data_IF_801809296988
#
_entry.id   IF_801809296988
#
_cell.length_a   1.000
_cell.length_b   1.000
_cell.length_c   1.000
_cell.angle_alpha   90.00
_cell.angle_beta   90.00
_cell.angle_gamma   90.00
#
_symmetry.space_group_name_H-M   'P 1'
#
loop_
_entity.id
_entity.type
_entity.pdbx_description
1 polymer ?
#
# COMPACT_ATOMS: atom_id res chain seq x y z
N UNK A 1 -9.31 -8.20 4.18
CA UNK A 1 -9.01 -9.20 3.30
C UNK A 1 -8.60 -8.77 2.01
N UNK A 2 -7.68 -8.49 1.13
CA UNK A 2 -7.12 -8.20 0.33
C UNK A 2 -7.11 -9.43 -1.06
N UNK A 3 -7.61 -10.61 -0.39
CA UNK A 3 -7.56 -11.35 -1.96
C UNK A 3 -8.63 -11.14 -2.59
N UNK A 4 -8.68 -11.73 -3.93
CA UNK A 4 -10.02 -11.08 -4.78
C UNK A 4 -10.44 -12.51 -4.32
N UNK A 5 -11.75 -12.48 -3.60
CA UNK A 5 -12.34 -13.96 -3.36
C UNK A 5 -13.90 -13.31 -3.82
N UNK A 6 -14.61 -14.19 -4.45
CA UNK A 6 -15.99 -14.16 -5.07
C UNK A 6 -16.75 -14.14 -3.69
N UNK A 7 -17.26 -12.99 -3.51
CA UNK A 7 -18.38 -12.85 -2.28
C UNK A 7 -20.13 -12.58 -3.32
N UNK A 8 -20.81 -13.29 -2.72
CA UNK A 8 -22.65 -12.68 -2.82
C UNK A 8 -22.85 -11.77 -2.04
N UNK A 9 -23.38 -10.81 -3.28
CA UNK A 9 -24.41 -9.84 -2.58
C UNK A 9 -25.53 -10.06 -1.63
N UNK A 10 -25.57 -9.37 -0.89
CA UNK A 10 -27.22 -9.69 0.26
C UNK A 10 -27.56 -8.56 0.89
N UNK A 11 -27.21 -7.27 0.62
CA UNK A 11 -28.21 -6.15 0.29
C UNK A 11 -26.95 -5.11 -0.93
N UNK A 12 -28.16 -3.83 -1.08
CA UNK A 12 -27.51 -3.00 -1.72
C UNK A 12 -27.68 -1.63 -0.88
N UNK A 13 -27.17 -0.71 -0.97
CA UNK A 13 -27.20 0.77 0.05
C UNK A 13 -27.16 1.52 -1.40
N UNK A 14 -26.86 3.02 -1.22
CA UNK A 14 -26.80 3.43 -2.24
C UNK A 14 -25.21 3.52 -2.69
N UNK A 15 -23.46 3.93 -2.29
CA UNK A 15 -22.68 3.94 -2.56
C UNK A 15 -22.07 2.49 -1.93
N UNK A 16 -23.01 1.59 -1.27
CA UNK A 16 -22.46 0.91 -0.81
C UNK A 16 -23.00 -0.62 -0.66
N UNK A 17 -22.46 -1.72 -0.94
CA UNK A 17 -23.15 -3.45 -0.85
C UNK A 17 -22.43 -4.16 0.10
N UNK A 18 -23.39 -5.06 0.97
CA UNK A 18 -22.81 -5.81 1.83
C UNK A 18 -22.57 -6.99 0.95
N UNK A 19 -21.77 -7.93 1.26
CA UNK A 19 -21.50 -8.94 0.62
C UNK A 19 -21.18 -10.00 2.00
N UNK A 20 -21.35 -11.22 1.69
CA UNK A 20 -21.60 -12.56 2.06
C UNK A 20 -20.10 -13.02 1.19
N UNK A 21 -19.43 -13.98 2.32
CA UNK A 21 -18.35 -14.81 1.86
C UNK A 21 -17.77 -15.55 3.07
N UNK A 22 -18.15 -17.27 3.03
CA UNK A 22 -17.50 -18.29 3.98
C UNK A 22 -18.45 -17.56 5.96
N UNK A 23 -19.83 -16.94 5.63
CA UNK A 23 -20.67 -16.96 6.42
C UNK A 23 -20.26 -15.10 7.05
N UNK A 24 -19.12 -14.67 6.41
CA UNK A 24 -18.64 -13.04 7.21
C UNK A 24 -19.14 -12.38 6.15
N UNK A 25 -19.92 -11.28 6.85
CA UNK A 25 -20.52 -10.03 6.03
C UNK A 25 -19.25 -8.89 6.03
N UNK A 26 -19.06 -8.33 5.19
CA UNK A 26 -18.44 -6.95 4.45
C UNK A 26 -19.05 -5.93 3.74
N UNK A 27 -18.53 -4.90 3.81
CA UNK A 27 -19.16 -3.53 3.68
C UNK A 27 -18.18 -3.51 2.24
N UNK A 28 -18.85 -3.09 1.29
CA UNK A 28 -17.64 -3.09 -0.01
C UNK A 28 -18.90 -1.91 -0.87
N UNK A 29 -17.44 -0.82 -1.45
CA UNK A 29 -18.17 0.18 -2.55
C UNK A 29 -18.62 -0.58 -3.80
N UNK A 30 -19.30 -0.02 -4.29
CA UNK A 30 -20.43 -0.52 -5.60
C UNK A 30 -19.63 0.43 -6.37
N UNK A 31 -18.59 1.72 -6.19
CA UNK A 31 -18.79 2.82 -6.98
C UNK A 31 -17.87 2.07 -8.79
N UNK A 32 -17.70 1.29 -9.05
CA UNK A 32 -16.79 0.22 -9.98
C UNK A 32 -17.74 -0.47 -11.16
N UNK A 33 -18.83 -0.70 -10.75
CA UNK A 33 -19.77 -1.87 -11.44
C UNK A 33 -21.30 -1.68 -10.27
N UNK A 34 -22.25 -2.16 -11.91
CA UNK A 34 -23.44 -2.36 -11.33
C UNK A 34 -24.08 -3.65 -11.25
N UNK A 35 -25.27 -3.93 -10.12
CA UNK A 35 -25.18 -5.68 -9.77
C UNK A 35 -26.43 -5.81 -9.00
N UNK A 36 -26.70 -6.89 -8.92
CA UNK A 36 -28.09 -7.19 -8.03
C UNK A 36 -27.88 -7.92 -6.94
N UNK A 37 -28.85 -8.19 -6.17
CA UNK A 37 -28.70 -9.27 -5.20
C UNK A 37 -29.21 -10.18 -5.03
N UNK A 38 -27.89 -11.11 -5.27
CA UNK A 38 -27.88 -12.67 -5.24
C UNK A 38 -26.48 -12.73 -6.23
N UNK A 39 -26.05 -11.66 -7.11
CA UNK A 39 -25.09 -12.00 -7.52
C UNK A 39 -23.75 -12.32 -7.03
N UNK A 40 -22.95 -12.64 -7.82
CA UNK A 40 -21.45 -13.02 -7.02
C UNK A 40 -20.36 -12.19 -7.94
N UNK A 41 -19.84 -11.46 -6.97
CA UNK A 41 -18.84 -10.37 -7.20
C UNK A 41 -17.33 -10.47 -6.34
N UNK A 42 -16.52 -9.96 -7.29
CA UNK A 42 -14.61 -9.91 -6.97
C UNK A 42 -14.66 -9.15 -6.10
N UNK A 43 -14.37 -8.91 -4.97
CA UNK A 43 -14.05 -8.17 -3.20
C UNK A 43 -12.26 -8.30 -3.85
N UNK A 44 -11.92 -6.72 -3.67
CA UNK A 44 -10.46 -6.15 -3.59
C UNK A 44 -10.81 -5.23 -2.97
N UNK A 45 -9.52 -4.86 -2.24
CA UNK A 45 -9.35 -4.00 -1.18
C UNK A 45 -10.94 -3.11 -1.26
N UNK A 46 -11.87 -3.82 -0.75
CA UNK A 46 -13.25 -3.54 -0.46
C UNK A 46 -13.93 -2.51 -1.53
N UNK A 47 -13.49 -3.12 -2.61
CA UNK A 47 -14.51 -2.63 -3.19
C UNK A 47 -15.10 -3.70 -4.20
N UNK A 48 -16.33 -3.64 -5.04
CA UNK A 48 -16.23 -4.59 -5.80
C UNK A 48 -15.99 -4.36 -7.54
N UNK A 49 -15.38 -5.40 -8.14
CA UNK A 49 -14.27 -5.03 -8.78
C UNK A 49 -14.74 -5.53 -10.24
N UNK A 50 -15.59 -6.42 -10.10
CA UNK A 50 -16.56 -7.87 -11.54
C UNK A 50 -17.41 -8.52 -11.08
N UNK A 51 -18.25 -8.59 -12.03
CA UNK A 51 -19.45 -10.12 -11.51
C UNK A 51 -18.49 -10.90 -12.04
N UNK A 52 -19.29 -12.26 -11.42
CA UNK A 52 -18.44 -13.46 -11.63
C UNK A 52 -19.76 -14.64 -12.00
N UNK A 53 -19.88 -15.36 -12.80
CA UNK A 53 -20.66 -16.59 -12.93
C UNK A 53 -20.74 -17.71 -11.51
N UNK A 54 -22.42 -17.69 -11.31
CA UNK A 54 -22.10 -18.61 -9.81
C UNK A 54 -21.39 -19.85 -9.51
N UNK A 55 -21.55 -20.67 -10.33
CA UNK A 55 -20.96 -21.98 -10.95
C UNK A 55 -19.33 -21.38 -10.61
N UNK A 56 -18.50 -20.67 -11.17
CA UNK A 56 -17.24 -20.29 -10.94
C UNK A 56 -16.91 -19.71 -9.96
N UNK A 57 -17.68 -18.95 -9.03
CA UNK A 57 -17.86 -18.51 -7.78
C UNK A 57 -17.57 -19.66 -6.87
N UNK A 58 -18.72 -20.27 -7.07
CA UNK A 58 -19.00 -21.65 -5.72
C UNK A 58 -17.50 -22.71 -6.38
N UNK A 59 -16.86 -22.94 -7.39
CA UNK A 59 -16.11 -23.65 -7.27
C UNK A 59 -14.40 -22.90 -6.96
N UNK A 60 -14.75 -21.32 -7.02
CA UNK A 60 -13.44 -21.05 -6.30
C UNK A 60 -13.42 -21.02 -4.53
N UNK A 61 -14.69 -20.33 -4.28
CA UNK A 61 -14.76 -20.57 -2.62
C UNK A 61 -14.39 -22.52 -2.18
N UNK A 62 -14.65 -22.88 -2.58
CA UNK A 62 -14.65 -24.40 -2.50
C UNK A 62 -12.80 -24.51 -2.16
N UNK A 63 -12.17 -24.49 -3.35
CA UNK A 63 -10.38 -24.17 -3.34
C UNK A 63 -9.98 -23.36 -2.38
N UNK A 64 -10.81 -22.02 -2.19
CA UNK A 64 -9.99 -21.36 -0.55
C UNK A 64 -10.75 -21.95 0.51
N UNK A 65 -11.64 -22.52 0.75
CA UNK A 65 -12.34 -22.85 2.11
C UNK A 65 -11.21 -24.15 2.54
N UNK A 66 -10.68 -25.14 1.38
CA UNK A 66 -9.78 -26.07 1.56
C UNK A 66 -8.36 -25.14 1.99
N UNK A 67 -7.69 -24.19 1.50
CA UNK A 67 -6.85 -23.51 1.88
C UNK A 67 -6.43 -22.80 3.07
N UNK A 68 -7.98 -22.32 2.91
CA UNK A 68 -8.05 -21.39 5.08
C UNK A 68 -7.80 -22.25 5.47
N UNK A 69 -8.21 -23.58 5.38
CA UNK A 69 -8.15 -24.35 6.86
C UNK A 69 -6.91 -24.59 6.94
N UNK A 70 -6.15 -24.90 5.64
CA UNK A 70 -4.75 -25.89 5.73
C UNK A 70 -3.43 -24.45 6.57
N UNK A 71 -3.54 -23.39 6.13
CA UNK A 71 -3.42 -21.59 6.23
C UNK A 71 -3.85 -21.37 8.20
N UNK A 72 -5.07 -21.92 8.57
CA UNK A 72 -5.43 -21.56 9.65
C UNK A 72 -4.66 -22.08 11.04
N UNK A 73 -4.31 -24.03 10.06
CA UNK A 73 -3.43 -24.74 11.50
C UNK A 73 -1.81 -23.99 11.03
N UNK A 74 -1.65 -23.50 10.34
CA UNK A 74 -0.43 -23.12 10.14
C UNK A 74 0.20 -22.04 10.73
N UNK A 75 -1.01 -21.11 10.77
CA UNK A 75 -0.87 -20.16 12.04
C UNK A 75 -0.97 -20.30 13.28
N UNK A 76 -1.80 -20.92 13.63
CA UNK A 76 -2.07 -21.73 14.98
C UNK A 76 -0.52 -22.31 15.62
N UNK A 77 -0.18 -22.84 14.55
CA UNK A 77 1.59 -23.76 15.63
C UNK A 77 2.53 -22.66 15.05
N UNK A 78 2.37 -21.17 14.44
CA UNK A 78 3.51 -20.53 14.26
C UNK A 78 3.02 -19.43 15.86
N UNK A 79 1.66 -19.09 15.92
CA UNK A 79 1.40 -18.88 17.24
C UNK A 79 1.18 -18.97 18.19
N UNK A 80 1.16 -20.11 18.28
CA UNK A 80 1.55 -21.37 19.65
C UNK A 80 2.54 -21.49 20.24
N UNK A 81 3.78 -21.38 18.86
CA UNK A 81 5.22 -21.82 19.57
C UNK A 81 5.39 -20.83 20.76
N UNK A 82 5.67 -21.62 21.98
CA UNK A 82 5.66 -21.04 23.17
C UNK A 82 6.74 -20.04 23.37
N UNK A 83 6.76 -18.87 24.04
CA UNK A 83 8.15 -17.74 24.38
C UNK A 83 8.80 -18.76 25.31
N UNK A 84 8.39 -19.96 25.74
CA UNK A 84 9.31 -20.41 26.86
C UNK A 84 10.37 -20.89 26.33
N UNK A 85 11.74 -19.62 26.95
CA UNK A 85 13.16 -19.69 26.49
C UNK A 85 13.77 -18.41 26.04
N UNK A 86 12.95 -17.71 25.89
CA UNK A 86 12.95 -16.22 25.33
C UNK A 86 13.82 -15.33 26.54
N UNK A 87 14.78 -14.31 27.01
CA UNK A 87 15.07 -14.13 27.79
C UNK A 87 14.93 -12.55 27.83
N UNK A 88 14.46 -11.96 28.44
CA UNK A 88 12.99 -10.74 28.10
C UNK A 88 13.89 -9.70 29.56
N UNK A 89 14.21 -8.39 29.16
CA UNK A 89 14.41 -7.52 30.16
C UNK A 89 13.50 -6.79 30.86
N UNK A 90 13.48 -6.78 32.15
CA UNK A 90 12.03 -5.66 33.23
C UNK A 90 12.15 -4.63 32.30
N UNK A 91 12.88 -4.22 32.22
CA UNK A 91 12.33 -2.75 30.73
C UNK A 91 11.64 -3.17 29.55
N UNK A 92 11.72 -4.03 29.01
CA UNK A 92 10.95 -4.54 27.82
C UNK A 92 9.95 -5.21 28.26
N UNK A 93 10.01 -5.89 29.44
CA UNK A 93 8.24 -6.52 29.92
C UNK A 93 7.30 -5.24 30.21
N UNK A 94 8.14 -4.26 31.10
CA UNK A 94 7.27 -3.30 31.53
C UNK A 94 6.23 -2.49 30.13
N UNK A 95 7.14 -2.34 29.01
CA UNK A 95 6.81 -1.82 27.45
C UNK A 95 5.51 -2.71 27.20
N UNK A 96 5.75 -4.44 27.03
CA UNK A 96 4.80 -5.16 26.45
C UNK A 96 3.44 -5.44 26.96
N UNK A 97 3.73 -4.87 28.50
CA UNK A 97 2.64 -4.90 29.69
C UNK A 97 1.65 -3.72 28.99
N UNK A 98 2.41 -2.46 28.71
CA UNK A 98 1.80 -1.46 28.46
C UNK A 98 0.70 -1.36 27.23
N UNK A 99 1.50 -2.12 26.27
CA UNK A 99 0.99 -2.76 25.23
C UNK A 99 -0.01 -3.16 25.26
N UNK A 100 -0.40 -4.70 25.86
CA UNK A 100 -1.30 -5.22 25.90
C UNK A 100 -2.72 -4.53 27.07
N UNK A 101 -1.89 -3.88 27.79
CA UNK A 101 -3.63 -3.05 28.43
C UNK A 101 -3.61 -1.92 27.55
N UNK A 102 -3.29 -1.59 26.30
CA UNK A 102 -3.40 -0.56 25.31
C UNK A 102 -3.16 0.83 25.64
N UNK A 103 -1.98 0.81 26.68
CA UNK A 103 -2.12 1.76 27.07
C UNK A 103 -1.14 3.13 26.07
N UNK A 104 -0.61 4.35 26.62
CA UNK A 104 0.42 5.28 25.04
C UNK A 104 1.53 4.70 25.75
N UNK A 105 2.58 4.50 24.91
CA UNK A 105 3.94 4.29 25.18
C UNK A 105 4.67 5.72 25.28
N UNK A 106 5.60 6.03 26.14
CA UNK A 106 6.29 6.94 26.33
C UNK A 106 7.18 7.37 25.14
N UNK A 107 8.00 8.43 24.84
CA UNK A 107 8.76 8.39 24.20
C UNK A 107 10.56 7.77 24.06
N UNK A 108 10.79 7.39 25.53
CA UNK A 108 11.59 6.57 26.05
C UNK A 108 11.40 5.31 25.82
N UNK A 109 9.86 4.37 26.10
CA UNK A 109 9.54 3.46 25.35
C UNK A 109 9.81 3.31 24.28
N UNK A 110 9.23 3.91 22.90
CA UNK A 110 9.49 3.94 21.55
C UNK A 110 10.93 3.92 21.65
N UNK A 111 11.74 4.61 21.59
CA UNK A 111 13.20 4.75 21.56
C UNK A 111 14.05 3.36 22.66
N UNK A 112 13.59 2.85 22.96
CA UNK A 112 14.02 1.67 23.31
C UNK A 112 13.30 0.42 22.70
N UNK A 113 12.25 0.70 21.78
CA UNK A 113 12.08 -0.09 20.87
C UNK A 113 13.11 -0.37 19.96
N UNK A 114 13.27 0.78 19.11
CA UNK A 114 13.86 1.07 17.70
C UNK A 114 15.72 0.35 18.22
N UNK A 115 16.09 1.07 19.12
CA UNK A 115 17.76 0.75 19.66
C UNK A 115 17.88 -0.07 20.33
N UNK A 116 17.21 -0.32 21.42
CA UNK A 116 17.31 -1.56 22.87
C UNK A 116 17.00 -2.63 22.47
N UNK A 117 16.92 -3.39 21.33
CA UNK A 117 16.14 -5.01 21.80
C UNK A 117 17.26 -5.71 21.48
N UNK A 118 17.38 -6.77 22.45
CA UNK A 118 18.44 -7.85 22.16
C UNK A 118 17.67 -8.83 20.65
N UNK A 119 18.75 -9.51 20.69
CA UNK A 119 18.21 -10.52 19.43
C UNK A 119 16.39 -11.01 19.78
N UNK A 120 16.50 -11.79 21.53
CA UNK A 120 15.19 -12.57 21.83
C UNK A 120 14.14 -11.55 22.14
N UNK A 121 14.62 -10.36 22.54
CA UNK A 121 13.40 -8.98 22.37
C UNK A 121 12.91 -8.58 21.09
N UNK A 122 13.66 -8.64 19.68
CA UNK A 122 13.78 -8.33 18.07
C UNK A 122 12.79 -9.96 18.07
N UNK A 123 13.23 -10.97 18.21
CA UNK A 123 12.50 -12.44 18.09
C UNK A 123 10.94 -12.10 18.29
N UNK A 124 10.83 -11.42 19.69
CA UNK A 124 9.73 -11.33 20.81
C UNK A 124 8.59 -10.63 20.13
N UNK A 125 9.21 -9.31 19.60
CA UNK A 125 8.47 -8.24 19.05
C UNK A 125 7.88 -8.59 17.07
N UNK A 126 8.70 -9.74 16.73
CA UNK A 126 8.34 -9.94 15.27
C UNK A 126 7.01 -11.03 15.41
N UNK A 127 6.99 -11.80 16.46
CA UNK A 127 5.83 -12.78 16.98
C UNK A 127 5.03 -12.21 17.33
N UNK A 128 5.32 -10.97 18.47
CA UNK A 128 4.06 -10.07 18.72
C UNK A 128 2.76 -9.36 17.80
N UNK A 129 4.06 -8.20 17.01
CA UNK A 129 3.50 -7.79 15.45
C UNK A 129 2.47 -8.56 14.32
N UNK A 130 3.30 -10.26 14.41
CA UNK A 130 2.50 -11.17 13.83
C UNK A 130 1.04 -11.59 13.92
N UNK A 131 0.92 -11.93 15.94
CA UNK A 131 -0.37 -12.27 15.82
C UNK A 131 -1.23 -11.32 16.39
N UNK A 132 -0.90 -9.77 16.29
CA UNK A 132 -1.49 -8.75 16.19
C UNK A 132 -1.93 -8.15 14.84
N UNK A 133 -1.13 -8.52 13.90
CA UNK A 133 -1.59 -8.38 12.48
C UNK A 133 -2.69 -10.06 12.17
N UNK A 134 -1.93 -11.01 12.42
CA UNK A 134 -3.65 -11.96 12.43
C UNK A 134 -5.14 -11.76 13.09
N UNK A 135 -4.96 -11.58 14.51
CA UNK A 135 -6.13 -10.59 14.95
C UNK A 135 -7.03 -9.85 14.97
N UNK A 136 -5.95 -8.69 13.75
CA UNK A 136 -7.24 -7.83 12.88
C UNK A 136 -7.01 -7.81 11.52
N UNK A 137 -6.55 -8.78 10.86
CA UNK A 137 -6.57 -8.65 9.32
C UNK A 137 -6.38 -10.44 9.06
N UNK A 138 -6.40 -11.16 9.96
CA UNK A 138 -6.10 -12.04 9.66
C UNK A 138 -4.90 -13.07 8.29
N UNK A 139 -5.16 -14.52 7.60
CA UNK A 139 -3.78 -14.07 6.63
C UNK A 139 -4.00 -13.73 5.04
N UNK A 140 -4.55 -12.54 5.49
CA UNK A 140 -4.88 -11.06 4.39
C UNK A 140 -3.39 -10.69 3.75
N UNK A 141 -3.17 -11.37 2.73
CA UNK A 141 -1.78 -10.66 1.90
C UNK A 141 -2.47 -9.77 0.41
N UNK A 142 -2.45 -8.97 0.14
CA UNK A 142 -2.63 -7.81 -0.85
C UNK A 142 -1.39 -8.06 -1.66
N UNK A 143 -1.92 -8.52 -3.39
CA UNK A 143 -0.49 -8.35 -4.42
C UNK A 143 -1.10 -8.03 -5.24
N UNK A 144 0.17 -6.96 -5.52
CA UNK A 144 -0.36 -5.76 -6.58
C UNK A 144 1.01 -5.77 -7.49
N UNK A 145 0.59 -5.82 -8.86
CA UNK A 145 1.56 -6.08 -9.71
C UNK A 145 2.27 -4.56 -10.46
N UNK A 146 2.67 -4.45 -10.13
CA UNK A 146 3.76 -3.05 -10.21
C UNK A 146 3.86 -2.61 -12.06
N UNK A 147 3.66 -1.45 -12.93
CA UNK A 147 4.16 -1.33 -14.17
C UNK A 147 4.17 0.05 -14.16
N UNK A 148 6.38 -0.28 -13.94
CA UNK A 148 7.59 1.00 -14.03
C UNK A 148 6.91 1.61 -15.55
N UNK A 149 6.30 2.44 -15.90
CA UNK A 149 5.88 2.86 -17.27
C UNK A 149 6.69 4.09 -18.25
N UNK A 150 7.77 4.68 -17.03
CA UNK A 150 8.64 6.00 -17.73
C UNK A 150 9.42 5.59 -15.94
N UNK A 151 10.92 5.64 -16.68
CA UNK A 151 11.79 6.38 -15.74
C UNK A 151 12.17 7.64 -15.96
N UNK A 152 11.72 8.11 -16.70
CA UNK A 152 11.86 9.70 -16.63
C UNK A 152 11.17 10.78 -15.62
N UNK A 153 11.85 11.79 -15.34
CA UNK A 153 11.56 12.27 -13.93
C UNK A 153 12.17 14.11 -14.18
N UNK A 154 11.20 15.22 -13.55
CA UNK A 154 11.60 16.36 -13.70
C UNK A 154 12.46 16.57 -12.75
N UNK A 155 12.07 15.83 -11.59
CA UNK A 155 12.79 15.93 -10.40
C UNK A 155 14.66 15.48 -9.69
N UNK A 156 14.65 15.98 -9.21
CA UNK A 156 16.15 15.82 -8.24
C UNK A 156 16.34 15.20 -7.50
N UNK A 157 15.24 14.79 -6.37
CA UNK A 157 15.75 14.01 -5.72
C UNK A 157 16.94 13.35 -5.23
N UNK A 158 17.73 13.67 -4.01
CA UNK A 158 19.18 13.27 -3.79
C UNK A 158 19.70 11.75 -3.70
N UNK A 159 18.41 11.42 -2.98
CA UNK A 159 18.64 9.40 -2.76
C UNK A 159 17.99 8.92 -4.19
N UNK A 160 17.27 8.84 -5.38
CA UNK A 160 16.68 8.91 -6.65
C UNK A 160 17.39 8.51 -7.92
N UNK A 161 17.62 7.37 -7.68
CA UNK A 161 18.17 7.00 -9.42
C UNK A 161 17.94 7.64 -10.15
N UNK A 162 16.50 7.52 -10.24
CA UNK A 162 15.85 8.25 -11.81
C UNK A 162 15.83 9.53 -11.75
N UNK A 163 16.55 10.66 -10.75
CA UNK A 163 16.66 11.99 -10.64
C UNK A 163 16.68 12.06 -12.27
N UNK A 164 16.47 13.78 -12.66
CA UNK A 164 16.64 14.08 -14.02
C UNK A 164 18.38 14.38 -13.98
N UNK A 165 18.96 14.83 -13.04
CA UNK A 165 20.96 14.95 -13.44
C UNK A 165 21.43 13.87 -13.77
N UNK A 166 21.02 12.47 -13.65
CA UNK A 166 21.79 11.16 -13.41
C UNK A 166 21.49 10.89 -14.97
N UNK A 167 22.75 11.33 -15.73
CA UNK A 167 22.63 11.35 -17.38
C UNK A 167 23.29 9.84 -17.77
N UNK A 168 23.31 9.07 -16.80
CA UNK A 168 24.49 7.58 -16.98
C UNK A 168 22.76 6.73 -17.28
N UNK A 169 21.82 6.91 -16.55
CA UNK A 169 21.08 5.85 -16.63
C UNK A 169 20.30 5.97 -18.42
N UNK A 170 19.82 5.11 -18.68
CA UNK A 170 19.28 5.01 -19.93
C UNK A 170 17.43 4.74 -19.94
N UNK A 171 16.86 6.23 -20.92
CA UNK A 171 16.11 6.92 -20.15
C UNK A 171 14.92 5.84 -20.91
N UNK A 172 14.06 5.09 -20.88
CA UNK A 172 12.52 4.58 -21.68
C UNK A 172 11.45 5.47 -21.00
N UNK A 173 10.73 5.11 -21.88
CA UNK A 173 9.08 5.44 -21.76
C UNK A 173 8.12 4.78 -22.73
N UNK A 174 6.73 3.35 -21.89
CA UNK A 174 6.10 2.47 -22.71
C UNK A 174 4.97 2.86 -23.32
N UNK A 175 4.84 3.35 -24.61
CA UNK A 175 4.02 3.56 -25.20
C UNK A 175 2.57 3.09 -24.88
N UNK A 176 1.33 3.61 -24.88
CA UNK A 176 0.32 2.90 -24.62
C UNK A 176 -0.38 1.22 -25.10
N UNK A 177 0.32 1.16 -26.10
CA UNK A 177 0.48 -0.36 -26.69
C UNK A 177 1.00 -1.16 -25.80
N UNK A 178 2.26 -0.99 -25.19
CA UNK A 178 3.51 -1.73 -24.16
C UNK A 178 2.70 -1.52 -23.13
N UNK A 179 2.06 -0.64 -22.52
CA UNK A 179 1.23 -0.55 -21.43
C UNK A 179 0.35 -1.93 -20.92
N UNK A 180 -0.65 -1.34 -22.41
CA UNK A 180 -2.06 -1.99 -22.74
C UNK A 180 -1.70 -3.90 -22.53
N UNK A 181 -0.22 -3.99 -23.49
CA UNK A 181 0.52 -5.53 -23.24
C UNK A 181 0.70 -6.05 -22.00
N UNK A 182 1.66 -5.67 -20.67
CA UNK A 182 1.91 -5.49 -20.09
C UNK A 182 0.99 -5.54 -18.74
N UNK A 183 -0.51 -4.61 -19.08
CA UNK A 183 -1.46 -4.82 -18.46
C UNK A 183 -1.85 -6.19 -18.46
N UNK A 184 -2.54 -6.64 -19.94
CA UNK A 184 -2.92 -8.21 -20.14
C UNK A 184 -1.82 -9.11 -19.80
N UNK A 185 -0.77 -8.93 -19.94
CA UNK A 185 0.20 -10.23 -19.39
C UNK A 185 -0.39 -10.32 -17.64
N UNK A 186 0.11 -9.14 -16.96
CA UNK A 186 -0.43 -9.39 -15.49
C UNK A 186 -1.65 -9.64 -15.08
N UNK A 187 -2.87 -9.19 -15.71
CA UNK A 187 -4.04 -9.67 -15.64
C UNK A 187 -4.32 -10.98 -16.11
N UNK A 188 -4.38 -11.37 -16.93
CA UNK A 188 -4.28 -12.94 -18.00
C UNK A 188 -3.54 -13.64 -17.46
N UNK A 189 -2.44 -13.43 -17.30
CA UNK A 189 -1.64 -14.09 -17.71
C UNK A 189 -0.87 -14.88 -15.91
N UNK A 190 -1.03 -13.86 -15.24
CA UNK A 190 -0.51 -13.69 -14.07
C UNK A 190 -1.50 -13.38 -12.87
N UNK A 191 -2.48 -13.53 -13.35
CA UNK A 191 -3.39 -13.07 -12.49
C UNK A 191 -4.09 -12.30 -11.40
N UNK A 192 -3.34 -10.56 -11.53
CA UNK A 192 -3.46 -9.80 -10.34
C UNK A 192 -4.36 -8.87 -11.00
N UNK A 193 -5.26 -8.19 -9.77
CA UNK A 193 -6.36 -7.50 -9.65
C UNK A 193 -6.05 -6.17 -9.31
N UNK A 194 -4.80 -6.05 -8.92
CA UNK A 194 -4.88 -4.73 -8.31
C UNK A 194 -3.43 -4.44 -8.99
N UNK A 195 -3.18 -3.49 -10.09
CA UNK A 195 -1.91 -2.30 -10.57
C UNK A 195 -1.75 -1.67 -10.15
N UNK A 196 -0.34 -1.21 -10.06
CA UNK A 196 0.16 0.03 -9.55
C UNK A 196 1.02 0.56 -11.18
N UNK A 197 0.53 1.74 -11.40
CA UNK A 197 0.97 1.92 -12.55
C UNK A 197 1.74 3.12 -11.85
N UNK A 198 3.08 3.10 -11.97
CA UNK A 198 4.10 4.07 -11.74
C UNK A 198 5.30 4.73 -12.88
N UNK A 199 5.50 5.82 -12.52
CA UNK A 199 6.87 6.25 -13.20
C UNK A 199 7.39 7.80 -12.10
N UNK A 200 8.48 8.44 -12.56
CA UNK A 200 9.04 9.48 -12.43
C UNK A 200 7.98 10.91 -12.95
N UNK A 201 8.27 12.18 -12.26
CA UNK A 201 6.87 13.06 -12.65
C UNK A 201 7.74 13.45 -13.97
N UNK A 202 6.61 12.80 -15.29
CA UNK A 202 7.04 12.90 -16.88
C UNK A 202 6.01 13.78 -17.04
N UNK A 203 6.62 15.12 -17.80
CA UNK A 203 5.81 15.86 -18.27
C UNK A 203 4.60 15.15 -19.55
N UNK A 204 6.03 14.08 -19.98
CA UNK A 204 5.28 13.10 -21.13
C UNK A 204 3.67 12.79 -21.08
N UNK A 205 2.90 12.24 -19.83
CA UNK A 205 2.08 11.72 -19.43
C UNK A 205 1.54 12.94 -18.61
N UNK A 206 1.04 13.80 -19.58
CA UNK A 206 -0.58 14.41 -18.98
C UNK A 206 -1.49 14.45 -18.82
N UNK A 207 -2.13 14.69 -18.24
CA UNK A 207 -3.81 14.72 -17.73
C UNK A 207 -4.49 13.72 -18.50
N UNK A 208 -4.77 14.30 -19.73
CA UNK A 208 -5.25 13.83 -20.92
C UNK A 208 -4.68 12.04 -21.45
N UNK A 209 -3.48 12.23 -21.36
CA UNK A 209 -2.89 11.06 -21.71
C UNK A 209 -2.87 9.88 -20.62
N UNK A 210 -2.78 10.11 -19.60
CA UNK A 210 -3.19 9.09 -18.24
C UNK A 210 -4.27 8.49 -18.18
N UNK A 211 -5.36 9.75 -18.25
CA UNK A 211 -6.97 9.51 -18.68
C UNK A 211 -7.21 8.59 -19.98
N UNK A 212 -6.53 8.59 -21.06
CA UNK A 212 -6.52 7.49 -22.05
C UNK A 212 -6.18 6.04 -21.56
N UNK A 213 -4.80 5.99 -20.66
CA UNK A 213 -4.17 4.91 -20.43
C UNK A 213 -5.61 4.05 -19.46
N UNK A 214 -5.85 4.98 -18.56
CA UNK A 214 -7.27 4.76 -17.52
C UNK A 214 -8.43 4.06 -17.78
N UNK A 215 -8.57 4.96 -19.07
CA UNK A 215 -9.72 4.51 -19.98
C UNK A 215 -9.95 3.08 -20.73
N UNK A 216 -8.77 2.77 -21.70
CA UNK A 216 -8.26 1.61 -22.16
C UNK A 216 -8.24 0.51 -21.26
N UNK A 217 -7.51 0.66 -20.18
CA UNK A 217 -7.58 -0.17 -19.24
C UNK A 217 -8.82 -0.63 -18.49
N UNK A 218 -9.70 -0.09 -18.19
CA UNK A 218 -11.12 0.01 -17.83
C UNK A 218 -12.05 -0.68 -18.57
N UNK A 219 -11.99 -0.32 -19.94
CA UNK A 219 -13.11 -1.15 -21.00
C UNK A 219 -12.58 -2.13 -21.33
N UNK A 220 -11.25 -3.22 -20.81
CA UNK A 220 -10.75 -4.27 -21.07
C UNK A 220 -10.33 -5.39 -19.91
N UNK A 221 -10.32 -4.91 -18.86
CA UNK A 221 -9.82 -5.39 -17.36
C UNK A 221 -10.59 -4.83 -16.54
N UNK A 222 -10.77 -6.24 -15.59
CA UNK A 222 -11.56 -6.04 -14.31
C UNK A 222 -10.78 -5.43 -13.18
N UNK A 223 -9.25 -4.73 -12.75
CA UNK A 223 -8.84 -4.40 -12.06
C UNK A 223 -8.63 -3.17 -11.20
N UNK A 224 -8.35 -3.54 -10.05
CA UNK A 224 -8.10 -2.23 -9.59
C UNK A 224 -6.40 -1.24 -10.02
N UNK A 225 -7.03 0.29 -10.30
CA UNK A 225 -5.86 0.45 -10.34
C UNK A 225 -5.41 2.29 -9.11
N UNK A 226 -3.88 1.59 -9.37
CA UNK A 226 -3.44 2.21 -8.56
C UNK A 226 -2.28 3.26 -9.12
N UNK A 227 -2.39 4.77 -8.95
CA UNK A 227 -1.29 6.03 -8.95
C UNK A 227 -0.03 6.07 -8.69
N UNK A 228 1.05 5.88 -9.14
CA UNK A 228 2.26 6.38 -8.43
C UNK A 228 3.15 7.48 -9.18
N UNK A 229 2.53 8.77 -9.44
CA UNK A 229 2.88 9.43 -10.41
C UNK A 229 3.73 10.39 -10.18
N UNK A 230 3.83 10.81 -8.95
CA UNK A 230 4.63 11.48 -8.33
C UNK A 230 3.83 12.82 -7.94
N UNK A 231 3.88 14.24 -7.83
CA UNK A 231 2.96 15.33 -7.16
C UNK A 231 2.51 16.24 -8.68
N UNK A 232 1.06 15.93 -8.24
CA UNK A 232 0.31 16.53 -9.47
C UNK A 232 -0.71 17.38 -8.49
N UNK A 233 -1.29 18.17 -9.74
CA UNK A 233 -2.52 19.10 -9.53
C UNK A 233 -3.94 18.48 -9.24
N UNK A 234 -4.30 18.78 -7.93
CA UNK A 234 -5.77 17.93 -7.52
C UNK A 234 -6.70 18.27 -8.25
N UNK A 235 -6.82 18.57 -8.92
CA UNK A 235 -7.36 18.96 -10.11
C UNK A 235 -7.44 17.48 -11.45
N UNK A 236 -6.50 17.03 -11.20
CA UNK A 236 -5.91 16.26 -12.21
C UNK A 236 -6.11 14.61 -11.35
N UNK A 237 -5.66 14.72 -10.32
CA UNK A 237 -6.20 13.54 -9.28
C UNK A 237 -7.68 13.42 -9.44
N UNK A 238 -8.40 14.28 -9.00
CA UNK A 238 -10.31 14.30 -9.34
C UNK A 238 -10.53 13.30 -10.91
N UNK A 239 -9.85 14.16 -11.43
CA UNK A 239 -10.04 13.39 -12.77
C UNK A 239 -9.87 12.18 -12.90
N UNK A 240 -8.56 11.77 -12.86
CA UNK A 240 -8.10 10.47 -12.49
C UNK A 240 -9.08 9.70 -11.48
N UNK A 241 -9.74 9.91 -10.59
CA UNK A 241 -10.42 9.29 -9.59
C UNK A 241 -11.75 9.26 -10.13
N UNK A 242 -12.66 10.18 -11.15
CA UNK A 242 -13.50 9.95 -11.76
C UNK A 242 -13.13 8.85 -12.72
N UNK A 243 -12.20 8.70 -13.59
CA UNK A 243 -12.30 7.79 -14.54
C UNK A 243 -12.14 6.15 -14.12
N UNK A 244 -11.81 6.14 -12.80
CA UNK A 244 -12.05 4.88 -11.82
C UNK A 244 -10.54 4.33 -10.99
N UNK A 245 -9.77 5.21 -11.03
CA UNK A 245 -8.46 5.29 -10.36
C UNK A 245 -8.87 4.97 -8.72
N UNK A 246 -8.49 4.14 -7.77
CA UNK A 246 -8.96 4.33 -6.45
C UNK A 246 -7.63 4.28 -5.80
N UNK A 247 -6.37 3.99 -6.17
CA UNK A 247 -5.16 3.78 -5.25
C UNK A 247 -4.68 5.16 -5.05
N UNK A 248 -3.55 5.53 -4.49
CA UNK A 248 -2.51 6.77 -4.46
C UNK A 248 -1.63 6.22 -3.62
N UNK A 249 -0.21 5.86 -4.20
CA UNK A 249 0.61 6.00 -3.76
C UNK A 249 1.94 6.96 -4.03
N UNK A 250 1.84 7.31 -2.62
CA UNK A 250 2.82 9.06 -2.34
C UNK A 250 3.22 8.98 -0.84
N UNK A 251 4.54 8.15 -0.45
CA UNK A 251 5.60 8.84 0.26
C UNK A 251 5.74 10.27 0.76
N UNK A 252 5.34 10.23 2.38
CA UNK A 252 6.07 11.73 2.46
C UNK A 252 7.76 11.72 2.88
N UNK A 253 8.20 10.48 2.67
CA UNK A 253 9.77 10.73 2.75
C UNK A 253 10.47 11.42 4.13
N UNK A 254 10.10 11.97 4.91
CA UNK A 254 10.77 12.49 6.08
C UNK A 254 9.35 13.40 6.58
N UNK A 255 9.19 13.28 7.63
CA UNK A 255 8.46 13.72 8.66
C UNK A 255 9.29 15.62 9.18
N UNK A 256 10.66 15.45 8.93
CA UNK A 256 11.65 16.61 9.44
C UNK A 256 11.32 17.39 8.12
N UNK A 257 11.40 18.69 8.25
CA UNK A 257 10.73 19.82 6.89
C UNK A 257 12.69 20.27 6.69
N UNK A 258 13.51 19.83 7.29
CA UNK A 258 14.42 20.22 6.93
C UNK A 258 15.33 19.08 6.20
N UNK A 259 15.32 17.83 6.54
CA UNK A 259 15.87 16.64 6.29
C UNK A 259 15.23 16.46 4.60
N UNK A 260 13.35 16.73 4.78
CA UNK A 260 12.59 16.49 3.57
C UNK A 260 13.51 17.83 2.17
N UNK A 261 13.53 18.97 2.57
CA UNK A 261 13.79 19.91 1.77
C UNK A 261 15.33 19.57 1.15
N UNK A 262 16.35 19.03 2.24
CA UNK A 262 17.67 18.86 1.57
C UNK A 262 17.45 17.65 0.29
N UNK A 263 16.97 17.08 1.13
CA UNK A 263 16.55 15.74 -0.29
C UNK A 263 16.33 15.77 -1.68
N UNK A 264 14.92 16.61 -1.29
CA UNK A 264 13.90 16.74 -2.23
C UNK A 264 13.74 18.81 -2.67
N UNK A 265 15.49 19.17 -3.43
CA UNK A 265 15.23 20.17 -4.03
C UNK A 265 13.95 21.21 -4.90
N UNK A 266 13.43 21.97 -4.26
CA UNK A 266 12.45 22.88 -4.97
C UNK A 266 11.22 22.78 -3.82
N UNK A 267 11.01 21.55 -2.75
CA UNK A 267 9.63 20.72 -2.89
C UNK A 267 9.91 21.18 -1.18
N UNK A 268 8.88 21.04 -0.81
CA UNK A 268 8.28 21.61 0.74
C UNK A 268 7.54 20.21 1.47
N UNK A 269 7.79 19.82 2.42
CA UNK A 269 6.92 18.86 3.00
C UNK A 269 5.25 19.27 2.96
N UNK A 270 4.90 20.62 3.34
CA UNK A 270 3.82 21.06 3.79
C UNK A 270 2.88 20.28 2.53
N UNK A 271 3.01 21.05 1.32
CA UNK A 271 2.40 20.70 0.13
C UNK A 271 2.18 19.28 0.22
N UNK A 272 3.59 18.35 0.21
CA UNK A 272 3.57 16.68 -0.13
C UNK A 272 2.22 16.22 0.91
N UNK A 273 1.95 17.02 2.11
CA UNK A 273 1.25 16.67 2.91
C UNK A 273 0.09 17.30 2.63
N UNK A 274 -0.19 18.04 1.92
CA UNK A 274 -1.81 18.46 1.74
C UNK A 274 -2.27 17.82 0.05
N UNK A 275 -1.02 17.87 -0.61
CA UNK A 275 -1.83 16.34 -1.39
C UNK A 275 -2.05 15.06 -0.90
N UNK A 276 -1.57 14.34 -0.15
CA UNK A 276 -1.69 13.69 0.60
C UNK A 276 -3.26 13.29 1.07
N UNK A 277 -3.35 14.85 1.84
CA UNK A 277 -5.22 15.05 2.19
C UNK A 277 -5.99 14.91 1.41
N UNK A 278 -5.61 15.39 0.34
CA UNK A 278 -6.38 16.02 -0.89
C UNK A 278 -6.71 14.73 -1.11
N UNK A 279 -5.60 13.96 -1.11
CA UNK A 279 -6.34 12.42 -2.18
C UNK A 279 -6.90 11.69 -1.28
N UNK A 280 -6.60 11.88 -0.28
CA UNK A 280 -8.00 11.08 0.77
C UNK A 280 -9.37 11.43 0.76
N UNK A 281 -9.07 13.17 0.84
CA UNK A 281 -10.74 13.86 0.87
C UNK A 281 -11.32 13.56 -0.72
N UNK A 282 -10.62 13.39 -1.65
CA UNK A 282 -11.62 13.10 -2.60
C UNK A 282 -12.02 10.85 -2.45
N UNK A 283 -11.36 10.47 -1.79
CA UNK A 283 -11.79 9.59 -1.89
C UNK A 283 -10.85 7.77 -2.04
N UNK A 284 -9.71 8.34 -2.32
CA UNK A 284 -8.99 7.68 -2.69
C UNK A 284 -7.97 6.74 -1.65
N UNK A 285 -7.99 5.31 -1.62
CA UNK A 285 -6.97 4.39 -0.94
C UNK A 285 -4.92 4.87 -1.08
N UNK A 286 -4.93 5.98 -0.21
CA UNK A 286 -3.49 6.00 -0.11
C UNK A 286 -2.81 5.41 0.93
N UNK A 287 -1.72 4.86 -0.07
CA UNK A 287 -0.29 4.46 0.76
C UNK A 287 0.96 5.21 0.91
N UNK A 288 0.70 5.89 1.73
CA UNK A 288 2.18 6.82 1.94
C UNK A 288 3.11 6.27 3.34
N UNK A 289 4.13 6.67 3.70
CA UNK A 289 4.91 6.51 5.06
C UNK A 289 6.29 7.12 4.42
N UNK A 290 7.48 6.64 4.63
CA UNK A 290 8.98 7.48 4.72
C UNK A 290 9.96 6.73 4.38
N UNK A 291 11.34 7.24 4.37
CA UNK A 291 12.42 6.44 3.83
C UNK A 291 12.66 6.55 5.20
N UNK A 292 13.77 5.48 5.75
CA UNK A 292 14.65 4.53 6.86
C UNK A 292 16.02 4.69 6.64
N UNK A 293 16.81 5.64 7.62
CA UNK A 293 18.16 5.50 6.91
C UNK A 293 18.32 6.61 6.29
N UNK A 294 17.98 8.33 6.66
CA UNK A 294 18.04 9.30 5.65
C UNK A 294 19.09 10.12 6.33
N UNK A 295 20.28 10.85 5.44
CA UNK A 295 21.40 11.38 6.43
C UNK A 295 21.00 12.49 7.45
N UNK A 296 21.73 12.39 8.22
CA UNK A 296 21.41 13.44 9.48
C UNK A 296 20.09 12.72 10.15
N UNK A 297 19.24 11.94 10.03
CA UNK A 297 18.55 11.36 10.11
C UNK A 297 18.54 10.72 11.83
N UNK A 298 17.54 11.15 12.94
CA UNK A 298 17.34 10.75 14.22
C UNK A 298 16.65 9.76 14.57
N UNK A 299 16.83 8.80 15.67
CA UNK A 299 15.46 8.20 16.53
C UNK A 299 14.11 9.23 16.45
N UNK A 300 14.72 9.76 17.13
CA UNK A 300 13.30 10.97 17.27
C UNK A 300 12.56 11.42 15.77
N UNK A 301 13.69 11.38 14.64
CA UNK A 301 13.09 12.12 13.27
C UNK A 301 12.19 10.67 12.80
N UNK A 302 13.11 9.31 13.23
CA UNK A 302 11.96 8.23 12.56
C UNK A 302 10.36 8.03 13.53
N UNK A 303 10.47 8.15 15.08
CA UNK A 303 9.59 8.23 15.99
C UNK A 303 8.17 9.17 15.21
N UNK A 304 8.88 10.31 14.71
CA UNK A 304 7.74 11.44 14.32
C UNK A 304 7.17 10.96 12.94
N UNK A 305 8.48 10.21 12.03
CA UNK A 305 7.27 9.42 10.83
C UNK A 305 6.47 8.67 11.42
N UNK A 306 6.84 8.02 12.13
CA UNK A 306 6.05 6.87 12.75
C UNK A 306 4.64 7.39 13.24
N UNK A 307 4.34 8.68 14.05
CA UNK A 307 3.77 8.99 14.80
C UNK A 307 2.89 10.31 13.41
N UNK A 308 3.38 10.42 12.17
CA UNK A 308 3.09 11.47 11.34
C UNK A 308 1.71 10.02 10.02
N UNK A 309 2.39 8.73 10.04
CA UNK A 309 1.93 8.21 9.67
C UNK A 309 0.30 7.45 9.90
N UNK A 310 0.54 7.75 11.61
CA UNK A 310 -0.69 7.07 12.45
C UNK A 310 -1.35 8.39 12.62
N UNK A 311 -1.22 9.88 12.15
CA UNK A 311 -1.83 10.94 12.07
C UNK A 311 -2.24 10.98 10.36
N UNK A 312 -1.82 10.56 9.53
CA UNK A 312 -2.71 10.25 8.49
C UNK A 312 -4.00 9.12 8.30
N UNK A 313 -3.57 8.59 9.07
CA UNK A 313 -4.15 7.06 8.89
C UNK A 313 -4.52 6.57 7.64
N UNK A 314 -3.23 6.19 6.72
CA UNK A 314 -3.57 5.75 5.46
C UNK A 314 -4.57 4.42 5.09
N UNK A 315 -4.20 4.08 4.09
CA UNK A 315 -5.30 2.31 4.45
C UNK A 315 -3.87 1.47 4.02
N UNK A 316 -2.61 2.09 3.73
CA UNK A 316 -1.40 1.54 3.13
C UNK A 316 -0.22 1.84 3.96
N UNK A 317 0.49 0.99 5.06
CA UNK A 317 1.63 1.86 5.84
C UNK A 317 2.85 1.26 4.56
N UNK A 318 3.40 2.54 4.09
CA UNK A 318 4.18 2.14 3.09
C UNK A 318 5.92 2.59 3.14
N UNK A 319 6.90 2.04 4.27
CA UNK A 319 7.97 2.36 4.42
C UNK A 319 9.31 1.59 4.24
N UNK A 320 10.64 2.03 3.84
CA UNK A 320 11.49 0.91 3.26
C UNK A 320 13.30 2.07 3.60
N UNK A 321 13.80 1.27 3.67
CA UNK A 321 15.32 1.87 3.89
C UNK A 321 15.51 2.78 2.51
N UNK A 322 16.88 3.78 2.99
CA UNK A 322 17.55 4.00 2.01
C UNK A 322 18.78 3.17 1.85
N UNK A 323 18.61 2.68 0.36
CA UNK A 323 19.49 2.01 -0.33
C UNK A 323 20.02 2.93 -1.68
N UNK A 324 21.11 3.51 -1.07
CA UNK A 324 22.01 4.27 -2.01
C UNK A 324 22.28 4.08 -3.35
N UNK A 325 21.75 4.95 -3.86
CA UNK A 325 22.50 4.39 -5.36
C UNK A 325 23.76 5.25 -5.95
N UNK A 326 24.27 4.42 -6.70
CA UNK A 326 25.76 4.91 -7.28
C UNK A 326 25.86 6.07 -7.80
N UNK A 327 24.63 6.55 -8.57
CA UNK A 327 24.73 7.77 -9.62
C UNK A 327 23.87 8.63 -8.91
N UNK A 328 24.09 8.73 -7.89
CA UNK A 328 23.31 9.77 -6.75
C UNK A 328 24.20 10.76 -5.71
N UNK A 329 24.33 12.19 -5.52
CA UNK A 329 24.72 12.72 -4.53
C UNK A 329 24.93 11.69 -3.57
N UNK A 330 23.72 10.88 -2.93
CA UNK A 330 23.86 9.85 -1.87
C UNK A 330 24.94 8.38 -1.60
N UNK A 331 25.48 8.86 -2.50
CA UNK A 331 26.52 7.39 -2.91
C UNK A 331 27.46 6.86 -2.33
N UNK A 332 27.76 7.51 -0.96
CA UNK A 332 28.86 7.33 -0.16
C UNK A 332 28.05 7.37 1.05
#
# INVERSE_FOLDING_TARGET
MCYAIPARVIKIEERFATVEYFGQKRKVLKDLLDFDIGDYVYVQAGMAIRKIPHLQAQSILKTWKVLFSKLKNQDESLINKSYSGLRLSKPYDAIIKKIDEKRRLSVTDYLYLLNGVSSDEGKFSQQLANRIRNKYIDNSCCIHGIIEISNYCVRDCLYCGIRKSNKKLKRYRLKLNQILEAVDYAVNSRGFKVLVLQAGEDAYYTKARVLEIIRKIRQKYAVLIFLSLGERSESDYQAFFDAGVRGALLRFESANPKIYSALRPEKKLEDRLKLIKSLKNIGYLVATGFLVGLPNETDTDILNNIKLTKKLKPEMYSFGPLIPHLDTPLAS
#
